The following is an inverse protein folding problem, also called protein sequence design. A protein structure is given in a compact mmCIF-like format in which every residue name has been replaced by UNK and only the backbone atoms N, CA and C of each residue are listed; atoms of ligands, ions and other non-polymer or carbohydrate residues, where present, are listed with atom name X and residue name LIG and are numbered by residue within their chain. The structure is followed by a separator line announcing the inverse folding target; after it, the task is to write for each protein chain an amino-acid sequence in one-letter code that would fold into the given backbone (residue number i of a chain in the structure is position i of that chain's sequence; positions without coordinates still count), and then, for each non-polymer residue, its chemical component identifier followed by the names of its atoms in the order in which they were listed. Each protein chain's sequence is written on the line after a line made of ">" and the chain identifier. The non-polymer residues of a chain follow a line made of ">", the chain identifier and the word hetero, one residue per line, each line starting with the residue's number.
data_IF_843713704021
#
_entry.id   IF_843713704021
#
_cell.length_a   1.000
_cell.length_b   1.000
_cell.length_c   1.000
_cell.angle_alpha   90.00
_cell.angle_beta   90.00
_cell.angle_gamma   90.00
#
_symmetry.space_group_name_H-M   'P 1'
#
loop_
_entity.id
_entity.type
_entity.pdbx_description
1 polymer ?
#
# COMPACT_ATOMS: atom_id res chain seq x y z
N UNK A 1 80.07 -39.11 14.00
CA UNK A 1 79.48 -37.77 13.47
C UNK A 1 78.67 -36.52 14.81
N UNK A 2 79.26 -35.08 14.79
CA UNK A 2 78.50 -34.04 15.43
C UNK A 2 77.45 -34.05 15.31
N UNK A 3 76.55 -33.86 15.44
CA UNK A 3 75.30 -33.31 15.48
C UNK A 3 75.52 -31.52 15.75
N UNK A 4 75.32 -30.98 14.47
CA UNK A 4 75.28 -29.53 14.66
C UNK A 4 74.05 -28.72 15.12
N UNK A 5 74.02 -28.38 16.31
CA UNK A 5 73.39 -27.90 16.61
C UNK A 5 72.12 -26.76 16.76
N UNK A 6 73.15 -25.94 15.53
CA UNK A 6 72.64 -25.35 14.50
C UNK A 6 71.79 -25.63 13.42
N UNK A 7 71.87 -26.75 13.09
CA UNK A 7 70.91 -27.08 12.26
C UNK A 7 69.33 -27.66 12.67
N UNK A 8 69.81 -28.58 13.82
CA UNK A 8 68.51 -29.20 14.79
C UNK A 8 67.48 -27.53 14.73
N UNK A 9 68.45 -26.67 15.72
CA UNK A 9 67.56 -25.33 16.05
C UNK A 9 66.95 -24.67 14.40
N UNK A 10 67.58 -24.51 13.30
CA UNK A 10 66.68 -24.42 11.89
C UNK A 10 65.74 -25.23 11.41
N UNK A 11 66.02 -26.48 11.76
CA UNK A 11 65.26 -27.14 11.40
C UNK A 11 63.76 -27.37 12.18
N UNK A 12 63.61 -26.93 13.26
CA UNK A 12 63.00 -26.73 14.31
C UNK A 12 62.01 -25.30 14.42
N UNK A 13 63.24 -24.52 13.98
CA UNK A 13 62.17 -23.16 13.99
C UNK A 13 61.76 -23.11 12.64
N UNK A 14 62.13 -23.81 11.52
CA UNK A 14 61.83 -23.68 9.89
C UNK A 14 60.35 -24.78 10.27
N UNK A 15 60.03 -25.68 10.99
CA UNK A 15 58.56 -26.76 11.22
C UNK A 15 57.77 -25.69 11.91
N UNK A 16 58.11 -25.17 12.88
CA UNK A 16 57.21 -24.17 13.81
C UNK A 16 57.05 -22.97 12.99
N UNK A 17 57.15 -22.53 12.11
CA UNK A 17 56.74 -21.37 11.16
C UNK A 17 55.62 -21.54 9.61
N UNK A 18 55.93 -22.89 9.53
CA UNK A 18 54.92 -24.00 8.63
C UNK A 18 54.14 -24.53 8.99
N UNK A 19 53.56 -23.53 10.47
CA UNK A 19 52.04 -24.65 11.15
C UNK A 19 51.63 -23.46 11.54
N UNK A 20 51.77 -22.26 10.93
CA UNK A 20 51.34 -20.99 11.47
C UNK A 20 50.75 -20.55 10.39
N UNK A 21 50.21 -21.16 9.26
CA UNK A 21 49.23 -20.87 8.01
C UNK A 21 48.07 -22.16 8.35
N UNK A 22 47.70 -21.18 9.24
CA UNK A 22 45.93 -22.05 9.50
C UNK A 22 44.98 -20.97 8.89
N UNK A 23 44.63 -21.34 7.72
CA UNK A 23 43.57 -20.78 6.47
C UNK A 23 42.33 -20.30 7.42
N UNK A 24 42.59 -19.34 8.37
CA UNK A 24 41.73 -18.95 9.08
C UNK A 24 40.75 -17.92 8.22
N UNK A 25 40.34 -18.36 6.86
CA UNK A 25 39.20 -17.88 5.82
C UNK A 25 37.86 -17.93 5.97
N UNK A 26 37.87 -19.25 6.95
CA UNK A 26 36.62 -19.64 6.94
C UNK A 26 36.03 -19.09 8.70
N UNK A 27 36.34 -17.93 9.19
CA UNK A 27 35.85 -17.27 10.03
C UNK A 27 34.96 -16.04 9.35
N UNK A 28 34.85 -16.02 8.02
CA UNK A 28 33.66 -15.16 6.99
C UNK A 28 32.24 -15.59 7.84
N UNK A 29 31.38 -14.34 8.88
CA UNK A 29 30.48 -14.81 9.75
C UNK A 29 29.51 -15.44 8.54
N UNK A 30 29.41 -16.72 8.70
CA UNK A 30 28.47 -17.66 8.34
C UNK A 30 26.83 -17.36 8.39
N UNK A 31 26.54 -15.71 9.08
CA UNK A 31 25.29 -15.22 9.02
C UNK A 31 24.45 -14.26 8.02
N UNK A 32 23.49 -13.82 7.65
CA UNK A 32 23.22 -13.23 6.56
C UNK A 32 24.26 -11.86 6.65
N UNK A 33 24.95 -11.34 5.76
CA UNK A 33 25.90 -10.17 6.22
C UNK A 33 24.64 -8.93 5.84
N UNK A 34 23.17 -9.22 5.40
CA UNK A 34 22.67 -8.35 5.32
C UNK A 34 22.05 -7.72 6.98
N UNK A 35 20.49 -6.87 6.58
CA UNK A 35 19.99 -6.42 7.77
C UNK A 35 19.59 -7.45 8.31
N UNK A 36 19.23 -7.77 10.08
CA UNK A 36 18.75 -9.16 10.19
C UNK A 36 16.90 -8.64 10.53
N UNK A 37 16.05 -8.99 10.05
CA UNK A 37 14.85 -9.25 9.66
C UNK A 37 14.12 -10.58 10.71
N UNK A 38 14.86 -10.96 11.75
CA UNK A 38 13.94 -11.49 12.65
C UNK A 38 13.67 -11.21 13.95
N UNK A 39 12.13 -11.42 13.98
CA UNK A 39 11.99 -10.65 14.56
C UNK A 39 9.80 -10.93 14.54
N UNK A 40 8.88 -10.49 15.75
CA UNK A 40 7.70 -10.43 15.84
C UNK A 40 7.08 -8.94 15.10
N UNK A 41 6.63 -9.24 13.80
CA UNK A 41 6.14 -8.35 13.36
C UNK A 41 4.34 -8.10 13.57
N UNK A 42 3.92 -7.19 13.79
CA UNK A 42 2.80 -6.18 14.18
C UNK A 42 2.50 -5.78 12.58
N UNK A 43 1.18 -5.71 12.39
CA UNK A 43 0.31 -4.49 11.52
C UNK A 43 0.22 -3.36 12.22
N UNK A 44 1.03 -2.09 11.28
CA UNK A 44 1.02 -0.82 12.09
C UNK A 44 -0.22 0.20 10.86
N UNK A 45 -0.08 -0.42 9.50
CA UNK A 45 -0.93 0.41 8.76
C UNK A 45 -1.50 -0.50 7.33
N UNK A 46 -2.50 -0.41 7.02
CA UNK A 46 -3.45 -1.09 6.07
C UNK A 46 -3.94 -0.25 5.24
N UNK A 47 -2.64 -0.06 3.74
CA UNK A 47 -3.19 0.66 2.73
C UNK A 47 -4.15 -0.24 2.06
N UNK A 48 -5.07 0.21 1.49
CA UNK A 48 -6.38 -0.03 0.97
C UNK A 48 -6.56 1.03 0.21
N UNK A 49 -7.90 0.89 -0.70
CA UNK A 49 -8.09 2.04 -1.69
C UNK A 49 -7.99 3.69 -1.35
N UNK A 50 -7.82 4.15 -2.03
CA UNK A 50 -7.65 6.19 -2.11
C UNK A 50 -8.68 6.78 -1.25
N UNK A 51 -7.99 7.54 -0.31
CA UNK A 51 -8.83 8.80 0.50
C UNK A 51 -9.96 7.32 1.75
N UNK A 52 -10.21 6.32 1.73
CA UNK A 52 -11.18 5.65 2.24
C UNK A 52 -11.30 6.25 3.88
N UNK A 53 -9.58 5.77 4.58
CA UNK A 53 -9.17 6.13 5.87
C UNK A 53 -9.49 7.61 6.11
N UNK A 54 -9.38 8.36 4.82
CA UNK A 54 -9.21 10.19 5.03
C UNK A 54 -10.81 10.26 5.42
N UNK A 55 -11.54 10.09 4.41
CA UNK A 55 -13.29 10.27 4.48
C UNK A 55 -13.75 9.41 5.21
N UNK A 56 -13.83 8.32 5.49
CA UNK A 56 -14.81 8.01 6.25
C UNK A 56 -14.62 6.93 7.62
N UNK A 57 -13.33 7.14 7.65
CA UNK A 57 -13.32 6.63 8.95
C UNK A 57 -13.06 8.20 10.43
N UNK A 58 -13.58 7.74 11.50
CA UNK A 58 -13.41 9.19 12.21
C UNK A 58 -12.12 8.98 12.92
N UNK A 59 -11.57 10.44 13.12
CA UNK A 59 -10.45 10.41 13.32
C UNK A 59 -9.58 9.44 14.92
N UNK A 60 -10.81 9.29 15.69
CA UNK A 60 -10.72 7.87 16.79
C UNK A 60 -10.59 6.85 16.98
N UNK A 61 -10.60 6.46 15.68
CA UNK A 61 -11.00 5.26 15.35
C UNK A 61 -9.82 4.64 13.54
N UNK A 62 -9.11 5.81 13.18
CA UNK A 62 -7.88 5.51 12.51
C UNK A 62 -6.94 4.33 12.45
N UNK A 63 -6.97 4.30 13.57
CA UNK A 63 -5.55 3.29 14.24
C UNK A 63 -6.37 1.80 14.44
N UNK A 64 -7.45 2.16 15.09
CA UNK A 64 -8.08 0.40 14.88
C UNK A 64 -8.38 0.90 13.98
N UNK A 65 -8.89 1.23 12.86
CA UNK A 65 -9.21 0.29 11.37
C UNK A 65 -8.02 0.25 10.77
N UNK A 66 -6.75 0.66 10.87
CA UNK A 66 -5.45 0.67 10.45
C UNK A 66 -5.06 -1.02 10.80
N UNK A 67 -5.41 -1.26 11.79
CA UNK A 67 -4.93 -2.85 12.39
C UNK A 67 -6.11 -4.16 12.26
N UNK A 68 -7.48 -3.35 11.75
CA UNK A 68 -8.26 -4.28 11.65
C UNK A 68 -8.24 -4.78 10.17
N UNK A 69 -7.96 -6.39 10.87
CA UNK A 69 -8.18 -7.62 8.77
C UNK A 69 -9.50 -6.82 8.29
N UNK A 70 -9.11 -6.85 6.85
CA UNK A 70 -10.15 -6.93 5.73
C UNK A 70 -11.67 -7.70 5.84
N UNK A 71 -11.20 -9.20 6.18
CA UNK A 71 -12.52 -9.96 6.82
C UNK A 71 -13.50 -9.40 8.03
N UNK A 72 -12.68 -8.55 8.55
CA UNK A 72 -14.04 -8.21 9.95
C UNK A 72 -14.00 -6.40 10.43
N UNK A 73 -13.06 -5.59 8.88
CA UNK A 73 -13.47 -4.36 8.94
C UNK A 73 -15.01 -4.26 8.45
N UNK A 74 -15.23 -4.57 7.56
CA UNK A 74 -17.29 -3.88 7.27
C UNK A 74 -17.98 -4.17 8.37
N UNK A 75 -17.87 -5.52 9.07
CA UNK A 75 -18.93 -5.33 10.38
C UNK A 75 -18.31 -4.68 11.29
N UNK A 76 -16.84 -4.10 11.50
CA UNK A 76 -16.42 -3.17 12.44
C UNK A 76 -16.73 -1.62 12.06
N UNK A 77 -17.13 -1.38 10.78
CA UNK A 77 -16.75 0.15 10.17
C UNK A 77 -17.93 0.81 9.60
N UNK A 78 -18.88 -0.23 9.09
CA UNK A 78 -19.49 0.27 7.67
C UNK A 78 -20.84 1.04 8.48
N UNK A 79 -21.17 1.24 9.20
CA UNK A 79 -22.38 1.76 10.32
C UNK A 79 -21.56 3.46 10.23
N UNK A 80 -20.22 3.56 10.60
CA UNK A 80 -19.28 4.39 10.83
C UNK A 80 -19.22 5.16 9.38
N UNK A 81 -19.16 4.57 7.91
CA UNK A 81 -19.24 4.96 7.22
C UNK A 81 -20.31 5.64 6.65
N UNK A 82 -21.10 4.95 6.77
CA UNK A 82 -23.08 5.04 6.20
C UNK A 82 -22.84 6.81 7.25
N UNK A 83 -23.18 6.36 8.20
CA UNK A 83 -23.49 7.83 9.52
C UNK A 83 -22.44 9.22 8.52
N UNK A 84 -21.15 9.15 8.49
CA UNK A 84 -20.16 9.92 8.02
C UNK A 84 -20.38 10.34 6.65
N UNK A 85 -20.82 9.51 5.18
CA UNK A 85 -21.10 9.55 4.48
C UNK A 85 -22.18 10.72 4.15
N UNK A 86 -23.73 9.99 4.84
CA UNK A 86 -24.65 11.36 5.12
C UNK A 86 -24.83 12.41 5.99
N UNK A 87 -23.55 12.32 6.89
CA UNK A 87 -23.22 13.85 7.24
C UNK A 87 -22.46 14.47 6.33
N UNK A 88 -21.66 14.22 5.81
CA UNK A 88 -20.78 14.54 4.58
C UNK A 88 -21.82 15.16 3.10
N UNK A 89 -22.06 14.17 3.00
CA UNK A 89 -22.65 14.89 1.21
C UNK A 89 -24.67 14.90 1.19
N UNK A 90 -25.18 15.65 0.79
CA UNK A 90 -26.15 16.63 0.69
C UNK A 90 -26.82 15.65 -0.35
N UNK A 91 -26.43 14.22 -1.08
CA UNK A 91 -26.71 14.05 -2.49
C UNK A 91 -27.29 12.63 -1.48
N UNK A 92 -26.68 11.97 -0.34
CA UNK A 92 -27.28 11.30 0.62
C UNK A 92 -28.21 11.61 1.58
N UNK A 93 -28.86 12.31 1.72
CA UNK A 93 -30.13 13.07 2.57
C UNK A 93 -31.59 12.36 2.91
N UNK A 94 -31.48 11.14 2.11
CA UNK A 94 -32.83 9.93 2.33
C UNK A 94 -32.13 9.00 1.91
N UNK A 95 -32.62 7.58 2.66
CA UNK A 95 -32.62 6.55 2.83
C UNK A 95 -32.92 5.97 1.43
N UNK A 96 -33.33 6.48 0.11
CA UNK A 96 -33.38 6.35 -1.05
C UNK A 96 -32.60 6.69 -2.19
N UNK A 97 -31.89 7.85 -1.39
CA UNK A 97 -31.10 8.32 -2.33
C UNK A 97 -29.49 7.66 -2.91
N UNK A 98 -29.26 7.86 -4.01
CA UNK A 98 -28.19 6.94 -4.30
C UNK A 98 -27.26 7.74 -4.74
N UNK A 99 -25.99 6.92 -5.47
CA UNK A 99 -25.06 7.95 -6.14
C UNK A 99 -25.22 7.56 -7.66
N UNK A 100 -24.18 7.93 -8.62
CA UNK A 100 -24.14 7.57 -9.83
C UNK A 100 -23.89 5.86 -10.39
N UNK A 101 -24.11 5.23 -9.65
CA UNK A 101 -23.22 4.15 -9.37
C UNK A 101 -24.83 3.30 -9.12
N UNK A 102 -26.03 3.67 -8.65
CA UNK A 102 -27.29 3.53 -7.79
C UNK A 102 -27.29 2.96 -7.00
N UNK A 103 -26.12 3.08 -5.61
CA UNK A 103 -26.03 2.35 -4.52
C UNK A 103 -26.15 3.58 -3.56
N UNK A 104 -27.20 3.35 -2.66
CA UNK A 104 -27.65 3.71 -1.54
C UNK A 104 -26.48 3.99 -0.75
N UNK A 105 -26.61 4.86 0.66
CA UNK A 105 -25.32 5.07 1.40
C UNK A 105 -25.23 3.76 1.90
N UNK A 106 -25.86 3.01 2.54
CA UNK A 106 -25.38 1.73 3.26
C UNK A 106 -25.21 0.79 2.06
N UNK A 107 -25.24 0.95 0.65
CA UNK A 107 -24.68 -0.15 -0.14
C UNK A 107 -23.85 0.33 -0.66
N UNK A 108 -23.17 1.54 -0.77
CA UNK A 108 -21.83 2.18 -0.97
C UNK A 108 -20.81 2.06 0.31
N UNK A 109 -21.23 2.52 1.03
CA UNK A 109 -20.22 2.01 2.35
C UNK A 109 -20.13 0.43 2.59
N UNK A 110 -21.12 -0.34 2.57
CA UNK A 110 -20.74 -1.49 2.49
C UNK A 110 -19.85 -1.83 1.49
N UNK A 111 -19.89 -1.27 0.17
CA UNK A 111 -18.65 -1.61 -0.59
C UNK A 111 -17.19 -1.22 -0.20
N UNK A 112 -17.58 -0.12 0.57
CA UNK A 112 -16.05 0.59 0.84
C UNK A 112 -15.64 0.34 2.33
N UNK A 113 -16.59 -0.66 2.90
CA UNK A 113 -16.05 -0.48 4.81
C UNK A 113 -14.89 -1.68 4.45
N UNK A 114 -14.76 -3.02 3.47
CA UNK A 114 -13.41 -3.58 3.52
C UNK A 114 -13.13 -2.62 2.55
N UNK A 115 -11.68 -2.30 3.12
CA UNK A 115 -10.78 -1.43 2.36
C UNK A 115 -9.48 -2.37 1.83
N UNK A 116 -9.60 -2.77 0.51
CA UNK A 116 -9.03 -3.49 -0.15
C UNK A 116 -8.98 -3.03 -1.61
N UNK A 117 -7.45 -3.05 -1.89
CA UNK A 117 -7.30 -2.91 -3.61
C UNK A 117 -7.76 -4.01 -4.61
N UNK A 118 -8.41 -3.97 -5.40
CA UNK A 118 -9.21 -4.97 -6.38
C UNK A 118 -8.41 -4.63 -7.33
N UNK A 119 -8.10 -5.82 -8.36
CA UNK A 119 -7.40 -5.59 -9.44
C UNK A 119 -8.17 -6.96 -10.26
N UNK A 120 -8.32 -6.24 -12.03
CA UNK A 120 -8.65 -7.34 -12.62
C UNK A 120 -7.78 -8.06 -13.14
N UNK A 121 -7.65 -9.11 -13.19
CA UNK A 121 -6.63 -10.01 -14.05
C UNK A 121 -6.42 -10.22 -15.26
N UNK A 122 -7.98 -10.40 -15.98
CA UNK A 122 -8.36 -10.73 -17.41
C UNK A 122 -9.03 -9.45 -17.83
N UNK A 123 -9.41 -8.80 -17.51
CA UNK A 123 -10.50 -7.78 -17.62
C UNK A 123 -9.69 -6.48 -17.82
N UNK A 124 -10.58 -5.41 -17.84
CA UNK A 124 -10.33 -3.46 -17.99
C UNK A 124 -9.91 -3.43 -16.32
N UNK A 125 -8.44 -3.14 -16.08
CA UNK A 125 -7.99 -2.57 -14.91
C UNK A 125 -8.66 -0.75 -15.03
N UNK A 126 -9.48 -0.43 -14.11
CA UNK A 126 -9.88 0.71 -14.16
C UNK A 126 -10.73 1.28 -12.46
N UNK A 127 -10.16 2.21 -12.17
CA UNK A 127 -11.36 2.93 -11.19
C UNK A 127 -12.85 2.78 -11.48
N UNK A 128 -12.52 3.35 -12.59
CA UNK A 128 -14.19 3.87 -12.85
C UNK A 128 -14.51 4.53 -14.75
N UNK A 129 -14.74 3.64 -15.60
CA UNK A 129 -14.81 4.04 -17.27
C UNK A 129 -16.23 4.14 -17.33
N UNK A 130 -17.48 4.07 -16.65
CA UNK A 130 -18.81 4.30 -17.35
C UNK A 130 -19.17 2.61 -17.17
N UNK A 131 -18.73 1.92 -16.91
CA UNK A 131 -19.14 0.64 -17.62
C UNK A 131 -18.36 -0.43 -16.06
N UNK A 132 -16.91 -0.83 -16.16
CA UNK A 132 -16.28 -1.04 -15.02
C UNK A 132 -15.67 -0.26 -13.93
N UNK A 133 -16.12 -0.65 -12.31
CA UNK A 133 -16.22 -0.04 -11.64
C UNK A 133 -15.14 -0.66 -10.32
N UNK A 134 -13.77 -0.14 -9.91
CA UNK A 134 -13.47 -0.48 -8.78
C UNK A 134 -12.58 -1.89 -9.08
N UNK A 135 -12.22 -1.63 -10.60
CA UNK A 135 -11.38 -3.01 -10.91
C UNK A 135 -9.78 -2.87 -11.19
N UNK A 136 -9.11 -1.98 -10.31
CA UNK A 136 -8.05 -1.63 -10.11
C UNK A 136 -7.84 0.15 -10.67
N UNK A 137 -6.94 0.78 -10.58
CA UNK A 137 -6.70 1.38 -11.70
C UNK A 137 -5.37 1.80 -12.75
N UNK A 138 -6.17 2.75 -13.96
CA UNK A 138 -4.78 2.89 -14.58
C UNK A 138 -4.09 4.44 -14.24
N UNK A 139 -3.03 4.45 -15.07
CA UNK A 139 -2.18 6.13 -14.95
C UNK A 139 -2.93 7.07 -14.92
N UNK A 140 -3.58 7.14 -16.19
CA UNK A 140 -4.16 8.55 -16.38
C UNK A 140 -5.86 8.31 -15.73
N UNK A 141 -6.35 7.64 -14.52
CA UNK A 141 -7.74 7.43 -13.90
C UNK A 141 -7.89 8.75 -13.02
N UNK A 142 -8.48 9.45 -13.41
CA UNK A 142 -8.98 10.53 -12.14
C UNK A 142 -9.81 9.76 -11.35
N UNK A 143 -8.61 9.26 -10.13
CA UNK A 143 -9.20 8.53 -9.38
C UNK A 143 -10.27 9.63 -8.30
N UNK A 144 -9.42 11.14 -8.12
CA UNK A 144 -10.19 12.30 -7.07
C UNK A 144 -12.00 12.13 -7.73
N UNK A 145 -11.68 12.99 -8.75
CA UNK A 145 -12.88 13.48 -9.65
C UNK A 145 -13.82 12.47 -9.30
N UNK A 146 -13.66 10.91 -9.86
CA UNK A 146 -14.49 10.07 -9.84
C UNK A 146 -14.83 9.71 -8.28
N UNK A 147 -13.86 9.46 -7.01
CA UNK A 147 -14.25 9.54 -6.12
C UNK A 147 -16.06 11.01 -5.20
N UNK A 148 -15.62 11.87 -5.48
CA UNK A 148 -16.17 13.01 -5.79
C UNK A 148 -17.47 13.05 -6.24
N UNK A 149 -17.42 12.38 -7.72
CA UNK A 149 -18.58 11.87 -7.44
C UNK A 149 -19.78 11.47 -7.47
N UNK A 150 -18.71 10.16 -7.03
CA UNK A 150 -19.71 9.17 -6.02
C UNK A 150 -20.26 9.64 -4.70
N UNK A 151 -19.25 10.72 -3.95
CA UNK A 151 -20.16 11.40 -3.12
C UNK A 151 -20.90 12.53 -3.55
N UNK A 152 -20.41 13.33 -3.99
CA UNK A 152 -21.64 14.23 -4.39
C UNK A 152 -22.29 14.58 -5.37
N UNK A 153 -22.42 13.40 -6.04
CA UNK A 153 -23.27 13.51 -7.70
C UNK A 153 -24.47 13.04 -7.82
N UNK A 154 -25.38 12.50 -6.46
CA UNK A 154 -25.89 11.85 -6.47
C UNK A 154 -26.69 10.72 -7.60
N UNK A 155 -27.67 10.65 -8.14
CA UNK A 155 -28.11 9.25 -8.70
C UNK A 155 -27.91 9.70 -10.56
N UNK A 156 -28.05 11.40 -10.80
CA UNK A 156 -27.77 11.59 -11.92
C UNK A 156 -26.42 12.41 -12.18
N UNK A 157 -25.68 11.86 -10.98
CA UNK A 157 -23.69 12.21 -11.19
C UNK A 157 -24.02 14.06 -11.18
N UNK A 158 -24.99 15.05 -11.05
CA UNK A 158 -25.00 16.03 -11.23
C UNK A 158 -25.73 17.25 -9.95
N UNK A 159 -26.04 16.71 -9.18
CA UNK A 159 -26.84 17.05 -8.21
C UNK A 159 -26.19 18.61 -7.13
N UNK A 160 -25.19 17.97 -7.35
CA UNK A 160 -23.97 18.80 -6.54
C UNK A 160 -22.38 19.24 -7.44
N UNK A 161 -22.45 20.12 -8.35
CA UNK A 161 -21.48 20.04 -9.58
C UNK A 161 -20.34 20.96 -9.57
N UNK A 162 -20.58 21.76 -8.22
CA UNK A 162 -19.68 22.08 -7.77
C UNK A 162 -18.61 21.23 -6.68
N UNK A 163 -19.18 20.39 -6.37
CA UNK A 163 -18.53 19.13 -5.64
C UNK A 163 -17.76 18.07 -6.01
N UNK A 164 -17.78 17.84 -7.48
CA UNK A 164 -17.89 16.73 -8.21
C UNK A 164 -16.83 16.38 -8.71
N UNK A 165 -15.46 17.54 -8.49
CA UNK A 165 -14.36 17.48 -9.18
C UNK A 165 -13.40 18.05 -8.79
N UNK A 166 -11.83 17.77 -8.39
CA UNK A 166 -10.97 18.32 -8.13
C UNK A 166 -10.20 19.90 -8.85
N UNK A 167 -10.40 19.59 -9.99
CA UNK A 167 -10.05 20.39 -10.74
C UNK A 167 -8.65 20.39 -11.83
N UNK A 168 -8.39 19.21 -11.33
CA UNK A 168 -6.84 18.37 -12.02
C UNK A 168 -6.78 17.97 -12.90
N UNK A 169 -7.27 18.16 -14.20
CA UNK A 169 -7.76 16.95 -15.44
C UNK A 169 -6.27 16.48 -15.95
N UNK A 170 -5.06 16.69 -15.40
CA UNK A 170 -3.81 16.21 -16.23
C UNK A 170 -2.45 16.51 -14.97
N UNK A 171 -1.35 15.89 -15.76
CA UNK A 171 -0.48 15.99 -14.71
C UNK A 171 0.83 17.29 -15.31
N UNK A 172 1.34 17.79 -14.39
CA UNK A 172 2.83 19.27 -15.02
C UNK A 172 2.96 18.32 -15.84
N UNK A 173 3.75 17.35 -15.72
CA UNK A 173 5.01 16.17 -16.21
C UNK A 173 4.09 14.60 -16.94
N UNK A 174 4.32 14.48 -18.16
CA UNK A 174 3.74 13.05 -18.71
C UNK A 174 4.18 11.94 -17.79
N UNK A 175 3.88 11.29 -17.73
CA UNK A 175 4.24 9.84 -17.08
C UNK A 175 5.46 9.38 -18.21
N UNK A 176 6.33 8.37 -17.27
CA UNK A 176 7.21 7.67 -17.88
C UNK A 176 6.30 6.76 -19.23
N UNK A 177 6.87 6.36 -20.04
CA UNK A 177 7.12 5.33 -20.92
C UNK A 177 7.44 4.28 -20.56
N UNK A 178 8.30 3.90 -19.49
CA UNK A 178 8.40 2.62 -18.51
C UNK A 178 8.25 2.57 -17.05
N UNK A 179 8.17 1.46 -16.96
CA UNK A 179 7.72 1.37 -15.34
C UNK A 179 9.28 2.29 -14.45
N UNK A 180 9.08 3.14 -13.10
CA UNK A 180 7.88 3.01 -12.23
C UNK A 180 7.27 4.05 -13.09
N UNK A 181 7.11 3.94 -14.11
CA UNK A 181 5.97 5.47 -14.93
C UNK A 181 6.17 7.07 -14.18
N UNK A 182 6.36 6.94 -13.52
CA UNK A 182 6.81 7.88 -12.20
C UNK A 182 7.13 9.15 -13.10
N UNK A 183 6.77 10.25 -12.95
CA UNK A 183 7.64 11.62 -13.74
C UNK A 183 8.50 11.96 -12.25
N UNK A 184 9.47 12.91 -12.67
CA UNK A 184 10.56 13.59 -11.67
C UNK A 184 10.00 14.76 -10.66
N UNK A 185 9.86 15.43 -10.12
CA UNK A 185 9.43 16.37 -9.43
C UNK A 185 9.99 17.73 -9.96
N UNK A 186 9.17 18.51 -9.56
CA UNK A 186 9.27 20.28 -10.58
C UNK A 186 10.90 20.55 -11.17
#
# INVERSE_FOLDING_TARGET
>A
MKFNIKFLAFAVLASLTVLSCNNDDDNMPTGPTGPNFTGTYAQEDQMGRPAVNTVFVSSGSKDNFNVTVPSQQSASFQTMFQTNLEGLSPAYNNDTDANALGLTSAQFTGLLATDVLNVSLDGTTTFFDGTNVLTGRALADDVISVELLLIFGGETGAENPGLTDDGVDSNDKPFLTSFPYLASPW
#
